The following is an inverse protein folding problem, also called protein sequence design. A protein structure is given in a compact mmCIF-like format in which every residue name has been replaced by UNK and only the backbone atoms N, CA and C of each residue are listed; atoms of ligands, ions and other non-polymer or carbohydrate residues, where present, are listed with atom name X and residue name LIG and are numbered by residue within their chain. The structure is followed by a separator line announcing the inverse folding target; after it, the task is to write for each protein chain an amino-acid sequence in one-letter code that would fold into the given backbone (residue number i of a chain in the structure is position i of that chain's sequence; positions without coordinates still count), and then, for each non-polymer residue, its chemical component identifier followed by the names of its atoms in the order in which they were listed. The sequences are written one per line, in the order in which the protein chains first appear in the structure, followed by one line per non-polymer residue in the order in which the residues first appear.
data_IF_880040593699
#
_entry.id   IF_880040593699
#
_cell.length_a   1.000
_cell.length_b   1.000
_cell.length_c   1.000
_cell.angle_alpha   90.00
_cell.angle_beta   90.00
_cell.angle_gamma   90.00
#
_symmetry.space_group_name_H-M   'P 1'
#
loop_
_entity.id
_entity.type
_entity.pdbx_description
1 polymer ?
#
# COMPACT_ATOMS: atom_id res chain seq x y z
N UNK A 1 7.47 -3.01 26.12
CA UNK A 1 7.49 -1.54 25.61
C UNK A 1 5.91 -0.88 25.66
N UNK A 2 6.10 1.03 25.63
CA UNK A 2 5.04 1.45 25.08
C UNK A 2 4.41 0.95 23.97
N UNK A 3 3.43 1.19 23.52
CA UNK A 3 3.32 0.93 22.13
C UNK A 3 3.46 1.88 20.87
N UNK A 4 3.29 3.22 21.40
CA UNK A 4 3.51 4.89 20.69
C UNK A 4 4.40 4.53 20.03
N UNK A 5 5.46 4.22 20.35
CA UNK A 5 7.03 4.48 19.33
C UNK A 5 6.64 3.18 18.12
N UNK A 6 6.59 2.39 18.04
CA UNK A 6 6.16 1.38 17.22
C UNK A 6 4.88 1.88 16.58
N UNK A 7 3.95 2.55 17.29
CA UNK A 7 2.78 3.12 16.20
C UNK A 7 3.18 4.30 15.30
N UNK A 8 4.14 4.98 16.40
CA UNK A 8 4.41 6.44 15.09
C UNK A 8 5.75 5.72 13.63
N UNK A 9 6.51 4.85 14.19
CA UNK A 9 6.98 4.27 12.98
C UNK A 9 6.49 3.86 12.43
N UNK A 10 5.76 2.88 12.33
CA UNK A 10 4.49 2.25 11.47
C UNK A 10 3.68 3.01 10.64
N UNK A 11 3.26 4.00 10.99
CA UNK A 11 2.86 5.13 10.78
C UNK A 11 3.75 6.00 9.45
N UNK A 12 4.29 6.45 10.26
CA UNK A 12 5.52 7.19 9.14
C UNK A 12 5.83 6.03 7.78
N UNK A 13 6.21 4.70 7.90
CA UNK A 13 6.67 3.81 6.28
C UNK A 13 5.02 3.91 6.03
N UNK A 14 4.09 3.92 6.74
CA UNK A 14 2.67 3.81 5.70
C UNK A 14 1.88 5.20 4.89
N UNK A 15 2.84 6.00 5.16
CA UNK A 15 2.36 7.31 4.98
C UNK A 15 3.52 7.12 3.75
N UNK A 16 4.65 7.19 3.61
CA UNK A 16 5.83 7.10 2.65
C UNK A 16 5.40 6.21 1.62
N UNK A 17 5.01 4.75 1.55
CA UNK A 17 4.16 3.86 0.98
C UNK A 17 2.80 4.73 -0.02
N UNK A 18 2.73 5.23 0.72
CA UNK A 18 1.30 6.33 0.05
C UNK A 18 1.57 6.90 -0.79
N UNK A 19 2.56 7.62 -0.34
CA UNK A 19 3.22 8.85 -1.23
C UNK A 19 3.79 8.14 -2.64
N UNK A 20 5.05 7.13 -2.53
CA UNK A 20 5.57 6.22 -3.71
C UNK A 20 4.37 6.18 -4.34
N UNK A 21 3.22 5.50 -4.18
CA UNK A 21 2.13 5.07 -5.12
C UNK A 21 1.74 6.50 -5.42
N UNK A 22 1.72 7.41 -4.61
CA UNK A 22 0.53 8.86 -5.58
C UNK A 22 1.94 9.47 -6.65
N UNK A 23 3.26 9.30 -5.86
CA UNK A 23 4.22 9.52 -7.57
C UNK A 23 4.36 8.62 -8.68
N UNK A 24 3.88 8.10 -8.41
CA UNK A 24 3.27 6.45 -9.60
C UNK A 24 2.63 6.93 -10.64
N UNK A 25 1.55 7.71 -10.19
CA UNK A 25 0.69 8.30 -10.92
C UNK A 25 1.00 8.68 -12.18
N UNK A 26 0.65 8.17 -13.42
CA UNK A 26 1.10 9.08 -14.95
C UNK A 26 0.03 10.20 -15.13
N UNK A 27 0.22 11.16 -15.56
CA UNK A 27 -0.61 12.16 -16.01
C UNK A 27 -1.14 11.28 -17.83
N UNK A 28 -2.30 11.92 -18.31
CA UNK A 28 -2.76 11.66 -19.76
C UNK A 28 -1.91 11.92 -20.65
N UNK A 29 -1.29 11.14 -21.77
CA UNK A 29 -0.46 11.63 -22.54
C UNK A 29 -1.37 12.36 -23.90
N UNK A 30 -2.13 13.45 -23.42
CA UNK A 30 -2.76 14.15 -24.42
C UNK A 30 -4.05 14.99 -23.51
N UNK A 31 -4.23 16.22 -24.28
CA UNK A 31 -5.54 16.44 -23.90
C UNK A 31 -7.33 16.63 -24.44
N UNK A 32 -7.40 15.19 -24.71
CA UNK A 32 -8.47 14.81 -25.35
C UNK A 32 -9.07 13.48 -24.17
N UNK A 33 -10.13 13.20 -24.52
CA UNK A 33 -11.07 12.20 -23.75
C UNK A 33 -10.77 10.12 -23.47
N UNK A 34 -10.06 10.31 -25.18
CA UNK A 34 -9.60 9.49 -25.13
C UNK A 34 -7.98 9.29 -24.45
N UNK A 35 -7.15 10.03 -24.29
CA UNK A 35 -6.48 10.07 -23.38
C UNK A 35 -6.43 9.74 -21.43
N UNK A 36 -7.39 10.57 -21.27
CA UNK A 36 -7.96 10.39 -20.35
C UNK A 36 -7.91 8.73 -19.59
N UNK A 37 -9.41 8.00 -21.02
CA UNK A 37 -9.47 7.14 -20.72
C UNK A 37 -8.44 5.62 -20.33
N UNK A 38 -7.39 6.02 -21.09
CA UNK A 38 -6.36 5.07 -21.15
C UNK A 38 -5.59 5.30 -19.50
N UNK A 39 -5.21 6.17 -19.09
CA UNK A 39 -4.98 6.24 -17.55
C UNK A 39 -6.06 5.62 -16.35
N UNK A 40 -7.08 5.62 -16.13
CA UNK A 40 -8.30 4.82 -16.00
C UNK A 40 -8.06 3.67 -14.90
N UNK A 41 -7.51 2.79 -15.62
CA UNK A 41 -7.36 1.52 -15.38
C UNK A 41 -6.32 1.29 -14.23
N UNK A 42 -5.26 2.58 -14.78
CA UNK A 42 -4.20 2.56 -13.72
C UNK A 42 -4.87 3.59 -12.54
N UNK A 43 -5.35 4.39 -12.52
CA UNK A 43 -6.11 4.78 -11.29
C UNK A 43 -7.26 4.20 -10.64
N UNK A 44 -7.54 3.39 -11.07
CA UNK A 44 -8.82 2.14 -10.16
C UNK A 44 -7.56 1.23 -9.46
N UNK A 45 -6.45 0.56 -10.09
CA UNK A 45 -5.19 0.37 -8.94
C UNK A 45 -4.64 0.99 -8.26
N UNK A 46 -4.59 1.98 -8.33
CA UNK A 46 -4.00 2.80 -7.21
C UNK A 46 -4.90 3.15 -6.35
N UNK A 47 -6.26 3.96 -6.51
CA UNK A 47 -7.46 3.79 -5.49
C UNK A 47 -7.36 2.24 -4.73
N UNK A 48 -7.56 1.17 -5.19
CA UNK A 48 -7.64 0.04 -4.80
C UNK A 48 -6.74 -0.59 -3.72
N UNK A 49 -5.29 -0.58 -3.94
CA UNK A 49 -4.20 0.02 -3.27
C UNK A 49 -3.73 0.77 -1.92
N UNK A 50 -4.45 2.41 -2.69
CA UNK A 50 -4.23 2.78 -1.15
C UNK A 50 -5.59 2.29 -0.32
N UNK A 51 -6.48 2.31 -0.68
CA UNK A 51 -7.72 1.17 0.30
C UNK A 51 -6.98 0.39 1.15
N UNK A 52 -6.41 -0.63 0.04
CA UNK A 52 -5.79 -1.35 0.63
C UNK A 52 -5.21 -0.91 2.23
N UNK A 53 -3.92 -0.09 1.82
CA UNK A 53 -2.88 0.33 3.15
C UNK A 53 -3.65 1.18 3.96
N UNK A 54 -4.67 1.72 3.63
CA UNK A 54 -5.77 2.27 4.49
C UNK A 54 -6.85 1.38 5.62
N UNK A 55 -6.89 0.06 5.08
CA UNK A 55 -7.34 -0.64 6.17
C UNK A 55 -6.30 -1.85 7.11
N UNK A 56 -5.29 -1.85 6.41
CA UNK A 56 -4.12 -1.84 7.15
C UNK A 56 -3.97 -1.16 8.37
N UNK A 57 -3.18 -0.01 8.11
CA UNK A 57 -3.16 0.78 8.87
C UNK A 57 -4.60 1.44 9.74
N UNK A 58 -5.36 0.74 9.44
CA UNK A 58 -7.12 1.48 10.51
C UNK A 58 -6.96 0.08 11.64
N UNK A 59 -6.80 -0.89 10.79
CA UNK A 59 -6.98 -2.41 11.50
C UNK A 59 -5.58 -2.72 12.54
N UNK A 60 -3.95 -1.79 12.70
CA UNK A 60 -3.34 -1.88 12.91
C UNK A 60 -3.49 -0.71 14.15
N UNK A 61 -3.91 0.39 14.03
CA UNK A 61 -4.09 1.26 15.01
C UNK A 61 -5.29 0.70 15.92
N UNK A 62 -6.18 0.26 15.76
CA UNK A 62 -7.12 -0.53 16.63
C UNK A 62 -6.32 -1.57 17.87
N UNK A 63 -5.43 -2.43 16.50
CA UNK A 63 -4.59 -3.48 17.59
C UNK A 63 -3.60 -3.23 18.34
N UNK A 64 -2.71 -1.87 18.22
CA UNK A 64 -1.83 -1.33 18.93
C UNK A 64 -2.97 -0.61 20.16
N UNK A 65 -4.11 0.58 19.88
CA UNK A 65 -4.72 0.63 20.80
C UNK A 65 -5.03 -0.45 21.78
N UNK A 66 -5.35 -1.46 21.62
CA UNK A 66 -5.86 -2.36 22.40
C UNK A 66 -4.47 -2.87 23.19
N UNK A 67 -3.51 -3.07 22.57
CA UNK A 67 -2.28 -3.54 23.43
C UNK A 67 -1.47 -2.68 24.82
N UNK A 68 -1.44 -3.09 25.86
CA UNK A 68 -0.59 -2.25 26.84
C UNK A 68 0.74 -2.46 26.66
N UNK A 69 0.99 -3.86 26.16
CA UNK A 69 2.63 -3.70 26.18
C UNK A 69 2.84 -4.43 24.70
N UNK A 70 4.17 -4.06 24.05
CA UNK A 70 4.42 -4.84 22.84
C UNK A 70 5.87 -5.49 23.38
N UNK A 71 5.85 -7.06 22.84
CA UNK A 71 6.96 -8.15 22.92
C UNK A 71 7.61 -7.52 22.27
N UNK A 72 9.43 -8.31 22.29
CA UNK A 72 9.74 -8.56 20.80
C UNK A 72 10.08 -9.15 19.65
N UNK A 73 8.82 -10.30 20.01
CA UNK A 73 8.30 -11.19 19.03
C UNK A 73 7.24 -10.22 18.17
N UNK A 74 6.35 -9.38 19.04
CA UNK A 74 5.72 -8.53 18.51
C UNK A 74 5.89 -6.99 17.23
N UNK A 75 7.22 -7.33 17.85
CA UNK A 75 7.82 -5.76 17.32
C UNK A 75 8.59 -6.75 15.66
N UNK A 76 8.84 -7.99 15.84
CA UNK A 76 9.41 -8.52 14.63
C UNK A 76 8.16 -8.62 13.85
N UNK A 77 6.82 -9.17 14.27
CA UNK A 77 6.03 -8.82 13.90
C UNK A 77 5.18 -8.00 12.93
N UNK A 78 5.59 -6.87 13.22
CA UNK A 78 5.43 -5.43 12.97
C UNK A 78 6.01 -5.30 11.62
N UNK A 79 7.36 -5.75 12.11
CA UNK A 79 8.62 -5.64 10.82
C UNK A 79 8.39 -6.41 9.61
N UNK A 80 7.57 -7.18 9.94
CA UNK A 80 7.34 -8.38 8.76
C UNK A 80 5.79 -7.91 8.12
N UNK A 81 5.05 -7.53 8.70
CA UNK A 81 3.91 -6.87 7.96
C UNK A 81 4.29 -5.56 7.46
N UNK A 82 5.29 -4.70 7.91
CA UNK A 82 5.59 -3.37 7.12
C UNK A 82 6.42 -3.86 5.86
N UNK A 83 7.59 -4.69 6.28
CA UNK A 83 8.25 -5.11 5.07
C UNK A 83 6.72 -5.70 3.88
N UNK A 84 5.87 -6.09 3.66
CA UNK A 84 4.54 -6.79 3.02
C UNK A 84 4.18 -5.33 2.57
N UNK A 85 3.35 -4.33 3.04
CA UNK A 85 3.15 -2.91 2.42
C UNK A 85 3.80 -2.48 2.12
N UNK A 86 5.68 -2.65 2.17
CA UNK A 86 6.77 -1.96 1.18
C UNK A 86 6.37 -2.40 0.17
N UNK A 87 6.25 -3.56 -0.74
CA UNK A 87 6.30 -4.13 -1.64
C UNK A 87 4.63 -3.69 -2.51
N UNK A 88 3.62 -3.25 -2.05
CA UNK A 88 2.01 -2.76 -2.67
C UNK A 88 2.80 -2.09 -3.26
N UNK A 89 3.55 -0.79 -3.51
CA UNK A 89 3.78 -0.20 -5.05
C UNK A 89 4.13 -0.39 -5.76
N UNK A 90 5.43 -1.57 -5.65
CA UNK A 90 5.60 -2.35 -6.70
C UNK A 90 4.84 -2.54 -7.47
N UNK A 91 3.81 -3.61 -6.85
CA UNK A 91 3.16 -4.75 -7.50
C UNK A 91 1.81 -3.51 -7.82
N UNK A 92 1.57 -2.81 -7.59
CA UNK A 92 0.08 -1.51 -7.74
C UNK A 92 1.12 -1.45 -9.66
N UNK A 93 2.52 -0.62 -9.77
CA UNK A 93 2.91 -0.37 -10.54
C UNK A 93 3.09 -1.61 -11.83
N UNK A 94 3.52 -2.64 -11.52
CA UNK A 94 3.40 -3.43 -12.41
C UNK A 94 1.78 -4.20 -12.82
N UNK A 95 0.86 -3.99 -11.71
CA UNK A 95 -0.40 -4.64 -12.11
C UNK A 95 -1.29 -3.13 -13.41
N UNK A 96 -0.60 -1.93 -12.93
CA UNK A 96 -1.28 -1.05 -13.93
C UNK A 96 -0.81 -1.29 -14.93
N UNK A 97 0.95 -1.27 -14.91
CA UNK A 97 1.53 -0.96 -16.83
C UNK A 97 1.09 -2.72 -17.82
N UNK A 98 0.97 -3.63 -17.05
CA UNK A 98 0.69 -5.06 -17.52
C UNK A 98 -0.91 -5.81 -16.92
N UNK A 99 -1.78 -4.81 -16.51
CA UNK A 99 -3.28 -5.22 -16.16
C UNK A 99 -4.06 -6.40 -16.98
N UNK A 100 -3.41 -6.64 -18.18
CA UNK A 100 -4.41 -7.67 -18.78
C UNK A 100 -3.68 -9.29 -18.56
N UNK A 101 -2.46 -9.36 -18.03
CA UNK A 101 -1.51 -10.48 -17.46
C UNK A 101 -2.40 -10.59 -16.14
N UNK A 102 -2.31 -12.00 -16.14
CA UNK A 102 -2.29 -13.25 -15.00
C UNK A 102 -1.80 -13.29 -13.92
N UNK A 103 -0.11 -13.13 -14.37
CA UNK A 103 1.25 -12.76 -13.40
C UNK A 103 0.91 -11.77 -12.50
N UNK A 104 0.48 -10.44 -13.39
CA UNK A 104 0.79 -9.46 -12.31
C UNK A 104 -0.60 -9.47 -11.13
N UNK A 105 -1.60 -9.63 -11.73
CA UNK A 105 -2.75 -9.70 -10.88
C UNK A 105 -2.58 -10.94 -9.81
N UNK A 106 -2.24 -12.02 -9.83
CA UNK A 106 -1.61 -12.73 -8.53
C UNK A 106 -0.64 -12.38 -7.88
N UNK A 107 0.40 -11.81 -8.47
CA UNK A 107 1.67 -11.03 -7.68
C UNK A 107 1.27 -9.83 -6.61
N UNK A 108 0.02 -8.88 -7.25
CA UNK A 108 -0.83 -8.30 -6.76
C UNK A 108 -1.62 -8.90 -5.49
N UNK A 109 -2.23 -10.14 -5.75
CA UNK A 109 -3.07 -10.46 -4.58
C UNK A 109 -1.98 -11.39 -3.72
N UNK A 110 -1.05 -11.96 -3.86
CA UNK A 110 -0.41 -12.78 -2.98
C UNK A 110 0.55 -11.47 -2.19
N UNK A 111 0.23 -10.05 -2.34
CA UNK A 111 1.18 -9.42 -1.93
C UNK A 111 0.07 -7.89 -0.70
N UNK A 112 -0.74 -8.07 -1.52
CA UNK A 112 -1.73 -7.48 -0.72
C UNK A 112 -3.39 -8.50 -0.22
#
# INVERSE_FOLDING_TARGET
MGTGRVEAFSDAVMAVIITIMAFSLRAPPGATWAAVRAVVPGLLVYVLSFVFVAIYWNNHHHLLRAADRISGAAMWANLLLLFWLSLIPVVTVWIRDEYRHSLPAAAYGIVA
#
